data_IF_722969055449
#
_entry.id   IF_722969055449
#
_cell.length_a   1.000
_cell.length_b   1.000
_cell.length_c   1.000
_cell.angle_alpha   90.00
_cell.angle_beta   90.00
_cell.angle_gamma   90.00
#
_symmetry.space_group_name_H-M   'P 1'
#
loop_
_entity.id
_entity.type
_entity.pdbx_description
1 polymer ?
#
# COMPACT_ATOMS: atom_id res chain seq x y z
N UNK A 1 8.32 0.47 -7.70
CA UNK A 1 8.98 -0.38 -6.24
C UNK A 1 9.19 0.67 -5.04
N UNK A 2 10.56 1.63 -5.03
CA UNK A 2 11.00 2.62 -4.15
C UNK A 2 9.40 3.69 -3.77
N UNK A 3 8.68 4.38 -4.36
CA UNK A 3 7.90 5.30 -3.99
C UNK A 3 6.90 5.08 -3.61
N UNK A 4 6.12 3.55 -3.84
CA UNK A 4 5.51 2.72 -3.03
C UNK A 4 5.32 2.58 -1.37
N UNK A 5 6.81 1.47 -1.57
CA UNK A 5 7.60 1.17 -0.54
C UNK A 5 7.95 1.74 0.52
N UNK A 6 7.79 3.69 0.28
CA UNK A 6 7.87 4.28 0.93
C UNK A 6 6.49 4.73 1.58
N UNK A 7 5.48 4.68 0.75
CA UNK A 7 3.98 5.16 0.93
C UNK A 7 3.57 4.21 1.88
N UNK A 8 4.27 3.12 1.97
CA UNK A 8 3.37 1.98 2.83
C UNK A 8 3.95 1.92 4.04
N UNK A 9 5.54 2.45 3.88
CA UNK A 9 6.39 2.24 5.28
C UNK A 9 6.07 3.78 6.00
N UNK A 10 5.82 4.92 5.38
CA UNK A 10 5.17 5.94 5.78
C UNK A 10 3.50 5.33 7.01
N UNK A 11 2.49 4.69 5.92
CA UNK A 11 1.43 4.52 6.36
C UNK A 11 1.14 3.59 7.77
N UNK A 12 2.46 2.56 7.69
CA UNK A 12 2.98 1.48 8.80
C UNK A 12 3.59 2.21 10.32
N UNK A 13 4.19 3.09 9.81
CA UNK A 13 4.83 4.14 10.90
C UNK A 13 3.51 4.94 11.21
N UNK A 14 2.84 5.42 11.14
CA UNK A 14 1.45 6.27 11.45
C UNK A 14 0.75 5.30 12.01
N UNK A 15 0.23 4.27 11.61
CA UNK A 15 -0.63 3.28 12.63
C UNK A 15 0.39 2.66 13.67
N UNK A 16 1.08 2.52 13.72
CA UNK A 16 2.36 2.14 14.83
C UNK A 16 2.16 2.95 16.18
N UNK A 17 2.26 4.46 15.31
CA UNK A 17 3.00 5.73 16.48
C UNK A 17 1.48 6.11 16.90
N UNK A 18 0.65 5.58 16.47
CA UNK A 18 -1.26 5.57 16.57
C UNK A 18 -1.52 4.89 18.27
N UNK A 19 -1.21 3.45 17.46
CA UNK A 19 -1.02 2.16 18.92
C UNK A 19 -0.13 2.40 19.51
N UNK A 20 0.70 3.09 19.58
CA UNK A 20 1.88 3.22 20.70
C UNK A 20 1.16 4.57 21.70
N UNK A 21 0.59 5.45 20.83
CA UNK A 21 -0.03 6.82 21.37
C UNK A 21 -1.11 6.52 22.12
N UNK A 22 -1.66 5.46 21.69
CA UNK A 22 -3.35 4.89 22.18
C UNK A 22 -3.74 3.72 23.14
N UNK A 23 -1.81 3.44 23.95
CA UNK A 23 -1.91 2.20 24.54
C UNK A 23 -2.87 0.57 24.09
N UNK A 24 -2.88 0.87 23.28
CA UNK A 24 -3.33 -0.64 22.32
C UNK A 24 -3.20 -1.34 22.60
N UNK A 25 -3.91 -2.87 23.47
CA UNK A 25 -3.62 -4.40 23.88
C UNK A 25 -2.47 -4.67 22.61
N UNK A 26 -1.69 -5.29 23.05
CA UNK A 26 -0.44 -6.51 22.10
C UNK A 26 -1.30 -6.69 21.15
N UNK A 27 -2.29 -7.63 21.26
CA UNK A 27 -2.65 -8.10 20.26
C UNK A 27 -3.50 -7.06 18.95
N UNK A 28 -3.65 -6.33 18.79
CA UNK A 28 -4.06 -4.95 18.06
C UNK A 28 -2.78 -5.34 17.31
N UNK A 29 -1.45 -4.72 18.04
CA UNK A 29 -0.62 -4.26 17.37
C UNK A 29 0.05 -5.22 16.36
N UNK A 30 -0.03 -6.78 17.00
CA UNK A 30 0.23 -7.87 16.10
C UNK A 30 -0.64 -8.01 15.07
N UNK A 31 -1.88 -8.00 14.91
CA UNK A 31 -2.66 -7.35 13.75
C UNK A 31 -2.59 -7.10 12.99
N UNK A 32 -2.04 -5.69 13.19
CA UNK A 32 -1.85 -4.36 12.44
C UNK A 32 -0.28 -4.73 11.88
N UNK A 33 0.15 -5.57 12.21
CA UNK A 33 1.68 -5.63 11.74
C UNK A 33 1.35 -6.89 10.95
N UNK A 34 0.29 -7.75 10.78
CA UNK A 34 0.13 -9.30 10.50
C UNK A 34 -0.60 -8.59 9.35
N UNK A 35 -1.06 -7.65 8.94
CA UNK A 35 -2.13 -7.00 7.84
C UNK A 35 -0.80 -6.35 7.34
N UNK A 36 -0.28 -5.35 7.70
CA UNK A 36 0.78 -4.67 7.04
C UNK A 36 1.73 -5.79 6.37
N UNK A 37 2.09 -6.56 6.65
CA UNK A 37 2.94 -7.90 5.78
C UNK A 37 2.35 -8.35 4.73
N UNK A 38 1.08 -9.06 5.20
CA UNK A 38 -0.37 -8.90 4.00
C UNK A 38 -0.18 -8.37 2.86
N UNK A 39 -0.20 -6.86 3.35
CA UNK A 39 -0.18 -5.95 1.89
C UNK A 39 0.84 -5.89 1.26
N UNK A 40 1.96 -6.29 1.92
CA UNK A 40 3.48 -6.00 1.43
C UNK A 40 3.37 -7.30 0.02
N UNK A 41 2.80 -8.60 0.64
CA UNK A 41 3.27 -10.01 0.11
C UNK A 41 1.86 -9.65 -1.07
N UNK A 42 0.94 -8.80 -0.84
CA UNK A 42 0.18 -8.84 -2.33
C UNK A 42 0.55 -8.31 -3.12
N UNK A 43 1.12 -6.87 -3.02
CA UNK A 43 1.56 -6.01 -4.12
C UNK A 43 2.75 -6.54 -4.56
N UNK A 44 3.26 -7.78 -3.62
CA UNK A 44 4.50 -8.55 -4.21
C UNK A 44 4.13 -9.20 -5.01
N UNK A 45 3.29 -9.77 -4.81
CA UNK A 45 2.61 -11.16 -5.66
C UNK A 45 2.19 -10.53 -6.82
N UNK A 46 0.71 -8.98 -6.66
CA UNK A 46 0.64 -8.04 -7.78
C UNK A 46 1.53 -8.01 -8.95
N UNK A 47 2.84 -7.30 -8.23
CA UNK A 47 4.12 -7.32 -9.15
C UNK A 47 4.33 -8.25 -10.38
N UNK A 48 5.00 -9.71 -9.44
CA UNK A 48 4.78 -10.88 -10.24
C UNK A 48 4.21 -11.07 -10.86
N UNK A 49 2.91 -11.03 -11.12
CA UNK A 49 1.81 -11.10 -11.84
C UNK A 49 1.40 -9.84 -12.89
N UNK A 50 2.04 -8.94 -12.65
CA UNK A 50 1.68 -7.69 -13.22
C UNK A 50 2.23 -8.06 -15.09
N UNK A 51 3.88 -8.55 -14.55
CA UNK A 51 4.48 -8.94 -16.01
C UNK A 51 3.88 -9.58 -16.70
N UNK A 52 2.82 -10.65 -16.10
CA UNK A 52 2.06 -11.68 -17.01
C UNK A 52 0.92 -11.03 -17.55
N UNK A 53 0.17 -10.30 -16.83
CA UNK A 53 -1.49 -9.87 -16.67
C UNK A 53 -1.07 -8.19 -16.37
N UNK A 54 -1.09 -6.92 -17.85
CA UNK A 54 -0.97 -6.39 -17.62
C UNK A 54 -1.89 -5.19 -16.78
N UNK A 55 -1.97 -5.20 -15.69
CA UNK A 55 -2.32 -4.73 -15.00
C UNK A 55 -2.54 -2.95 -14.91
N UNK A 56 -0.95 -2.72 -14.89
CA UNK A 56 -0.57 -1.66 -14.97
C UNK A 56 -1.64 -0.61 -16.32
N UNK A 57 -2.12 -1.81 -17.09
CA UNK A 57 -2.67 -0.90 -18.37
C UNK A 57 -4.12 -1.11 -17.87
N UNK A 58 -4.71 -1.61 -16.97
CA UNK A 58 -5.67 -1.09 -16.27
C UNK A 58 -5.72 0.19 -15.08
N UNK A 59 -4.77 0.02 -14.56
CA UNK A 59 -4.76 0.71 -13.92
C UNK A 59 -4.22 2.35 -14.82
N UNK A 60 -3.63 2.57 -15.33
CA UNK A 60 -3.23 3.80 -16.16
C UNK A 60 -4.78 4.13 -16.78
N UNK A 61 -5.13 3.29 -17.24
CA UNK A 61 -7.15 2.80 -17.92
C UNK A 61 -7.93 4.03 -16.83
N UNK A 62 -7.83 4.01 -15.74
CA UNK A 62 -8.85 4.68 -14.79
C UNK A 62 -8.18 5.87 -14.29
N UNK A 63 -6.47 5.78 -14.15
CA UNK A 63 -5.69 7.19 -13.47
C UNK A 63 -5.73 7.94 -14.86
N UNK A 64 -5.13 7.57 -16.05
CA UNK A 64 -5.40 8.37 -17.56
C UNK A 64 -5.97 10.09 -17.48
N UNK A 65 -7.61 9.94 -17.46
CA UNK A 65 -8.51 10.81 -17.42
C UNK A 65 -8.76 11.70 -16.51
N UNK A 66 -8.62 11.41 -15.27
CA UNK A 66 -7.71 12.45 -14.27
C UNK A 66 -6.48 12.67 -13.97
N UNK A 67 -5.61 12.27 -14.62
CA UNK A 67 -4.24 12.91 -14.53
C UNK A 67 -4.36 14.06 -15.97
N UNK A 68 -5.41 13.73 -17.14
CA UNK A 68 -5.63 14.78 -17.62
C UNK A 68 -6.44 16.09 -17.29
N UNK A 69 -6.83 15.60 -16.50
CA UNK A 69 -8.02 16.94 -15.78
C UNK A 69 -7.41 17.80 -14.59
N UNK A 70 -5.77 16.71 -13.36
CA UNK A 70 -5.17 17.49 -13.01
C UNK A 70 -4.13 18.52 -13.44
N UNK A 71 -3.58 17.95 -14.79
CA UNK A 71 -2.67 18.57 -15.37
C UNK A 71 -2.75 19.11 -16.46
N UNK A 72 -4.00 19.71 -17.05
CA UNK A 72 -4.54 20.48 -17.99
C UNK A 72 -4.82 21.95 -17.74
#
# INVERSE_FOLDING_TARGET
MIPIAAIFGLVVYFEWLYLQRNNRKRRTKWLVIAVACFLTLCIEVIYLFDEKLSLGILIDSIFSPIQKLLFA
#
